data_IF_126729589045
#
_entry.id   IF_126729589045
#
_cell.length_a   1.000
_cell.length_b   1.000
_cell.length_c   1.000
_cell.angle_alpha   90.00
_cell.angle_beta   90.00
_cell.angle_gamma   90.00
#
_symmetry.space_group_name_H-M   'P 1'
#
loop_
_entity.id
_entity.type
_entity.pdbx_description
1 polymer ?
#
# COMPACT_ATOMS: atom_id res chain seq x y z
N UNK A 1 -15.75 0.44 11.81
CA UNK A 1 -14.75 0.00 11.24
C UNK A 1 -13.34 -0.11 12.29
N UNK A 2 -13.18 1.47 12.57
CA UNK A 2 -11.87 1.52 13.54
C UNK A 2 -12.21 0.94 15.39
N UNK A 3 -13.51 1.11 15.21
CA UNK A 3 -13.81 0.11 16.70
C UNK A 3 -13.24 -1.66 16.46
N UNK A 4 -14.12 -2.02 15.78
CA UNK A 4 -13.32 -3.39 15.22
C UNK A 4 -12.00 -3.66 14.94
N UNK A 5 -11.34 -2.72 14.26
CA UNK A 5 -9.66 -3.15 14.53
C UNK A 5 -8.77 -2.88 15.29
N UNK A 6 -9.76 -2.31 16.43
CA UNK A 6 -8.67 -1.25 17.83
C UNK A 6 -9.43 -2.85 18.71
N UNK A 7 -10.81 -3.60 18.77
CA UNK A 7 -10.67 -4.89 19.42
C UNK A 7 -10.20 -6.16 18.37
N UNK A 8 -9.88 -6.17 17.07
CA UNK A 8 -9.33 -7.27 16.70
C UNK A 8 -7.29 -7.17 16.63
N UNK A 9 -6.80 -6.12 16.93
CA UNK A 9 -5.46 -6.11 16.30
C UNK A 9 -4.60 -6.14 17.98
N UNK A 10 -3.66 -6.84 18.08
CA UNK A 10 -2.43 -6.74 19.07
C UNK A 10 -2.60 -5.39 19.84
N UNK A 11 -2.35 -5.19 21.07
CA UNK A 11 -2.22 -3.99 22.15
C UNK A 11 -1.11 -3.40 21.34
N UNK A 12 0.17 -4.08 20.89
CA UNK A 12 1.11 -2.97 20.45
C UNK A 12 0.87 -2.56 19.22
N UNK A 13 -0.03 -3.07 18.05
CA UNK A 13 -0.40 -2.91 16.76
C UNK A 13 -0.69 -1.22 16.58
N UNK A 14 -0.04 -0.73 15.64
CA UNK A 14 -0.56 0.67 14.96
C UNK A 14 -1.93 0.38 14.36
N UNK A 15 -2.74 1.38 15.13
CA UNK A 15 -4.45 1.58 14.83
C UNK A 15 -4.63 2.48 14.01
N UNK A 16 -5.34 2.55 12.92
CA UNK A 16 -6.08 3.64 11.92
C UNK A 16 -6.78 4.71 13.03
N UNK A 17 -7.40 4.67 13.75
CA UNK A 17 -7.63 5.59 15.04
C UNK A 17 -6.68 6.44 15.51
N UNK A 18 -5.12 5.77 15.83
CA UNK A 18 -4.63 6.44 16.45
C UNK A 18 -3.21 7.06 15.16
N UNK A 19 -3.56 7.36 14.21
CA UNK A 19 -2.68 8.11 13.07
C UNK A 19 -2.68 9.58 13.82
N UNK A 20 -1.60 9.91 13.30
CA UNK A 20 -0.62 11.56 13.82
C UNK A 20 -1.59 12.24 13.14
N UNK A 21 -2.35 11.92 11.59
CA UNK A 21 -2.94 12.42 10.65
C UNK A 21 -2.33 12.98 9.72
N UNK A 22 -3.00 13.66 8.80
CA UNK A 22 -1.96 14.27 7.50
C UNK A 22 -1.43 15.33 7.88
N UNK A 23 -0.86 16.23 6.69
CA UNK A 23 -0.27 17.14 6.74
C UNK A 23 -0.83 18.39 6.27
N UNK A 24 -1.52 18.09 5.21
CA UNK A 24 -2.84 18.64 4.89
C UNK A 24 -4.27 18.14 4.94
N UNK A 25 -4.80 19.05 5.48
CA UNK A 25 -6.25 18.85 6.56
C UNK A 25 -7.39 18.15 5.20
N UNK A 26 -7.93 17.00 5.88
CA UNK A 26 -8.77 16.54 4.46
C UNK A 26 -10.10 15.89 5.59
N UNK A 27 -11.28 15.95 5.00
CA UNK A 27 -12.34 15.42 5.67
C UNK A 27 -12.27 13.84 5.70
N UNK A 28 -12.34 13.13 6.57
CA UNK A 28 -12.64 12.08 7.00
C UNK A 28 -13.55 11.29 6.02
N UNK A 29 -13.28 10.00 5.46
CA UNK A 29 -14.07 9.22 5.13
C UNK A 29 -15.16 8.43 4.95
N UNK A 30 -16.10 8.32 5.32
CA UNK A 30 -17.47 7.49 5.85
C UNK A 30 -17.04 5.88 5.97
N UNK A 31 -16.22 5.46 4.48
CA UNK A 31 -16.06 3.99 4.84
C UNK A 31 -14.62 3.26 4.73
N UNK A 32 -13.70 4.29 4.74
CA UNK A 32 -12.60 3.90 4.59
C UNK A 32 -11.89 4.75 5.72
N UNK A 33 -10.84 3.51 6.88
CA UNK A 33 -9.46 3.81 7.43
C UNK A 33 -8.73 4.94 6.91
N UNK A 34 -8.15 5.45 7.40
CA UNK A 34 -6.72 6.65 6.83
C UNK A 34 -5.40 5.58 6.23
N UNK A 35 -5.21 4.60 6.72
CA UNK A 35 -4.20 3.60 6.25
C UNK A 35 -5.08 2.77 5.05
N UNK A 36 -6.41 2.41 4.74
CA UNK A 36 -7.07 2.04 3.76
C UNK A 36 -6.91 3.36 2.79
N UNK A 37 -7.08 4.44 3.13
CA UNK A 37 -7.00 5.24 1.95
C UNK A 37 -5.43 5.96 1.42
N UNK A 38 -4.58 5.43 2.27
CA UNK A 38 -3.30 6.02 1.44
C UNK A 38 -2.92 5.00 0.83
N UNK A 39 -3.44 3.53 1.03
CA UNK A 39 -3.15 2.24 0.46
C UNK A 39 -3.79 2.20 -0.84
N UNK A 40 -5.20 2.57 -1.14
CA UNK A 40 -5.69 3.08 -2.51
C UNK A 40 -4.91 4.60 -3.02
N UNK A 41 -4.56 5.27 -2.94
CA UNK A 41 -3.65 6.27 -3.43
C UNK A 41 -1.83 6.00 -3.75
N UNK A 42 -1.41 4.90 -3.11
CA UNK A 42 -0.53 4.29 -3.47
C UNK A 42 -0.86 3.63 -4.81
N UNK A 43 -1.40 2.64 -4.69
CA UNK A 43 -1.76 2.03 -5.85
C UNK A 43 -2.59 2.35 -6.92
N UNK A 44 -3.23 4.00 -7.11
CA UNK A 44 -3.54 4.55 -8.19
C UNK A 44 -2.49 5.46 -8.39
N UNK A 45 -1.67 5.77 -8.13
CA UNK A 45 -0.27 6.31 -8.42
C UNK A 45 0.72 6.02 -9.69
N UNK A 46 1.16 7.27 -10.65
CA UNK A 46 1.33 6.86 -11.43
C UNK A 46 2.82 6.56 -11.26
N UNK A 47 3.38 6.77 -10.19
CA UNK A 47 4.57 6.15 -9.66
C UNK A 47 4.80 4.64 -9.73
N UNK A 48 3.62 3.82 -9.16
CA UNK A 48 3.35 2.47 -8.53
C UNK A 48 2.90 1.86 -10.29
N UNK A 49 2.17 2.44 -11.22
CA UNK A 49 2.10 1.87 -12.45
C UNK A 49 3.04 1.58 -13.33
N UNK A 50 4.43 2.84 -13.05
CA UNK A 50 5.52 2.44 -13.60
C UNK A 50 6.26 1.56 -12.98
N UNK A 51 6.28 0.89 -11.90
CA UNK A 51 7.13 -0.22 -11.45
C UNK A 51 7.04 -1.29 -12.16
N UNK A 52 6.09 -1.15 -13.22
CA UNK A 52 5.72 -2.56 -14.20
C UNK A 52 6.31 -2.25 -15.16
N UNK A 53 6.78 -1.56 -15.45
CA UNK A 53 8.20 -1.40 -16.31
C UNK A 53 9.71 -1.33 -15.81
N UNK A 54 10.00 -1.52 -14.86
CA UNK A 54 10.72 -1.01 -14.09
C UNK A 54 11.23 -3.38 -13.65
N UNK A 55 12.68 -2.82 -14.14
CA UNK A 55 13.19 -3.72 -13.65
C UNK A 55 13.75 -4.59 -12.36
N UNK A 56 13.25 -5.74 -11.84
CA UNK A 56 14.24 -5.63 -10.67
C UNK A 56 15.19 -6.97 -11.21
N UNK A 57 16.40 -6.61 -10.46
CA UNK A 57 17.41 -7.10 -10.65
C UNK A 57 18.29 -6.98 -12.44
N UNK A 58 16.96 -7.61 -13.40
CA UNK A 58 17.52 -8.57 -15.06
C UNK A 58 17.42 -7.31 -15.84
N UNK A 59 17.50 -7.21 -16.59
CA UNK A 59 17.27 -6.30 -17.54
C UNK A 59 16.02 -6.72 -18.99
N UNK A 60 14.81 -5.98 -18.64
CA UNK A 60 13.68 -6.18 -19.73
C UNK A 60 14.27 -6.58 -21.03
N UNK A 61 13.73 -8.35 -21.48
CA UNK A 61 14.24 -8.52 -22.71
C UNK A 61 14.59 -9.53 -22.97
N UNK A 62 15.45 -10.32 -21.37
CA UNK A 62 16.85 -11.26 -21.76
C UNK A 62 16.01 -12.69 -21.72
N UNK A 63 14.61 -12.19 -21.16
CA UNK A 63 13.41 -13.78 -21.05
C UNK A 63 11.97 -13.21 -20.39
N UNK A 64 10.83 -14.21 -20.66
CA UNK A 64 9.68 -14.27 -20.65
C UNK A 64 9.14 -13.83 -19.15
N UNK A 65 9.69 -14.19 -18.38
CA UNK A 65 8.95 -14.72 -16.78
C UNK A 65 9.95 -14.05 -15.60
N UNK A 66 10.69 -12.92 -15.81
CA UNK A 66 11.05 -11.62 -15.15
C UNK A 66 10.46 -10.88 -14.76
N UNK A 67 10.68 -10.76 -13.10
CA UNK A 67 10.28 -10.22 -11.84
C UNK A 67 10.11 -8.62 -12.80
N UNK A 68 9.12 -7.98 -12.57
CA UNK A 68 9.14 -6.53 -12.23
C UNK A 68 8.89 -5.71 -10.75
N UNK A 69 9.41 -4.52 -10.87
CA UNK A 69 9.69 -4.19 -9.40
C UNK A 69 7.82 -4.10 -8.71
N UNK A 70 7.50 -4.16 -9.90
CA UNK A 70 5.50 -3.95 -9.68
C UNK A 70 5.36 -5.41 -9.12
N UNK A 71 5.57 -6.85 -9.85
CA UNK A 71 5.31 -7.90 -9.76
C UNK A 71 6.04 -8.81 -7.79
N UNK A 72 7.42 -8.23 -7.38
CA UNK A 72 8.29 -7.93 -6.96
C UNK A 72 7.27 -7.50 -5.41
N UNK A 73 6.88 -6.03 -5.52
CA UNK A 73 6.36 -5.61 -4.53
C UNK A 73 5.19 -6.35 -4.16
N UNK A 74 3.94 -6.91 -5.28
CA UNK A 74 2.88 -7.76 -4.83
C UNK A 74 3.14 -8.64 -4.01
N UNK A 75 4.54 -9.37 -4.65
CA UNK A 75 5.00 -10.78 -3.59
C UNK A 75 5.23 -9.92 -2.36
N UNK A 76 5.65 -9.55 -2.11
CA UNK A 76 6.51 -8.80 -0.87
C UNK A 76 5.31 -8.05 0.08
N UNK A 77 4.34 -7.37 -0.53
CA UNK A 77 2.93 -7.00 0.07
C UNK A 77 1.78 -8.35 0.33
N UNK A 78 2.33 -9.77 -0.16
CA UNK A 78 1.32 -11.15 0.28
C UNK A 78 2.13 -11.58 0.72
N UNK A 79 3.66 -11.76 1.69
CA UNK A 79 4.20 -12.45 2.55
C UNK A 79 3.77 -11.86 4.04
#
# INVERSE_FOLDING_TARGET
>A
MEGTERATLAGFAQKSGDSRGRKYPEPSHVYRMEFQRDRARIIHARAFRRLEYKTQVFLNGTGDHLRTRLTHSIEVASI
#
